data_IF_275586170783
#
_entry.id   IF_275586170783
#
_cell.length_a   1.000
_cell.length_b   1.000
_cell.length_c   1.000
_cell.angle_alpha   90.00
_cell.angle_beta   90.00
_cell.angle_gamma   90.00
#
_symmetry.space_group_name_H-M   'P 1'
#
loop_
_entity.id
_entity.type
_entity.pdbx_description
1 polymer ?
#
# COMPACT_ATOMS: atom_id res chain seq x y z
N UNK A 1 -25.47 -20.92 -12.84
CA UNK A 1 -23.90 -20.93 -12.37
C UNK A 1 -22.69 -20.14 -12.38
N UNK A 2 -22.56 -19.54 -11.24
CA UNK A 2 -21.79 -18.86 -11.34
C UNK A 2 -20.66 -19.63 -10.51
N UNK A 3 -19.49 -19.34 -11.21
CA UNK A 3 -18.03 -20.50 -10.89
C UNK A 3 -17.69 -20.18 -9.23
N UNK A 4 -18.25 -21.35 -8.80
CA UNK A 4 -17.54 -21.48 -7.61
C UNK A 4 -15.81 -21.61 -7.71
N UNK A 5 -15.41 -21.58 -8.41
CA UNK A 5 -14.08 -21.86 -8.84
C UNK A 5 -13.02 -20.43 -8.73
N UNK A 6 -13.63 -19.52 -8.76
CA UNK A 6 -13.04 -17.68 -8.68
C UNK A 6 -12.52 -17.70 -7.03
N UNK A 7 -13.72 -18.00 -6.08
CA UNK A 7 -13.44 -17.99 -4.80
C UNK A 7 -12.51 -18.72 -4.25
N UNK A 8 -12.21 -19.73 -4.56
CA UNK A 8 -11.23 -20.98 -4.12
C UNK A 8 -9.80 -20.49 -4.94
N UNK A 9 -9.71 -19.87 -5.86
CA UNK A 9 -8.22 -19.52 -6.16
C UNK A 9 -7.69 -18.34 -5.26
N UNK A 10 -8.83 -17.27 -5.09
CA UNK A 10 -8.87 -15.86 -4.20
C UNK A 10 -8.57 -16.47 -2.73
N UNK A 11 -9.16 -17.32 -2.15
CA UNK A 11 -8.69 -17.79 -0.83
C UNK A 11 -7.26 -18.58 -0.56
N UNK A 12 -7.04 -19.14 -1.79
CA UNK A 12 -5.88 -20.05 -1.94
C UNK A 12 -4.22 -19.11 -1.62
N UNK A 13 -4.71 -17.70 -2.86
CA UNK A 13 -3.74 -17.06 -2.53
C UNK A 13 -3.78 -16.24 -1.63
N UNK A 14 -4.70 -16.08 -0.93
CA UNK A 14 -4.69 -14.64 0.09
C UNK A 14 -4.31 -15.69 1.53
N UNK A 15 -4.29 -17.22 1.01
CA UNK A 15 -3.98 -18.07 2.47
C UNK A 15 -1.94 -18.51 2.13
N UNK A 16 -2.13 -18.16 0.77
CA UNK A 16 -0.05 -18.08 0.70
C UNK A 16 0.67 -16.98 0.75
N UNK A 17 0.21 -16.02 0.66
CA UNK A 17 0.27 -14.67 1.00
C UNK A 17 0.52 -14.32 2.35
N UNK A 18 -0.44 -15.25 3.08
CA UNK A 18 -0.20 -15.03 4.62
C UNK A 18 0.75 -15.86 5.32
N UNK A 19 1.33 -16.69 4.26
CA UNK A 19 2.06 -17.87 4.30
C UNK A 19 3.24 -17.94 4.05
N UNK A 20 4.03 -17.06 3.08
CA UNK A 20 4.98 -17.03 2.09
C UNK A 20 5.35 -15.47 1.88
N UNK A 21 4.23 -14.90 2.33
CA UNK A 21 4.87 -13.40 1.63
C UNK A 21 4.41 -13.07 0.01
N UNK A 22 4.25 -11.91 -0.25
CA UNK A 22 4.28 -11.41 -1.37
C UNK A 22 5.69 -11.16 -1.89
N UNK A 23 5.61 -10.97 -3.95
CA UNK A 23 6.65 -10.81 -4.10
C UNK A 23 8.17 -9.63 -3.70
N UNK A 24 6.94 -8.70 -2.83
CA UNK A 24 8.02 -7.34 -2.21
C UNK A 24 8.31 -7.59 -0.56
N UNK A 25 7.59 -8.68 0.25
CA UNK A 25 7.47 -9.26 1.07
C UNK A 25 9.16 -8.99 1.88
N UNK A 26 9.03 -8.69 3.35
CA UNK A 26 10.68 -8.21 3.28
C UNK A 26 11.24 -6.94 3.54
N UNK A 27 10.76 -6.36 2.69
CA UNK A 27 11.35 -4.91 2.09
C UNK A 27 10.59 -3.31 2.93
N UNK A 28 11.42 -2.65 2.86
CA UNK A 28 11.35 -1.75 3.64
C UNK A 28 11.56 -0.14 3.08
N UNK A 29 11.09 0.66 2.53
CA UNK A 29 10.65 1.45 1.49
C UNK A 29 10.74 3.15 1.99
N UNK A 30 11.67 3.71 1.86
CA UNK A 30 11.53 5.76 2.64
C UNK A 30 10.71 6.02 1.13
N UNK A 31 9.50 6.89 1.81
CA UNK A 31 9.04 7.19 0.09
C UNK A 31 8.77 8.70 0.74
N UNK A 32 8.70 9.82 -0.02
CA UNK A 32 8.01 10.92 0.13
C UNK A 32 6.51 11.03 -0.77
N UNK A 33 5.38 11.72 0.26
CA UNK A 33 4.22 11.74 -0.24
C UNK A 33 4.11 12.93 -0.84
N UNK A 34 3.64 13.71 -1.27
CA UNK A 34 3.34 15.10 -2.02
C UNK A 34 1.43 14.46 -2.20
N UNK A 35 1.09 16.10 -1.97
CA UNK A 35 -0.25 16.13 -2.34
C UNK A 35 -0.76 16.67 -3.86
N UNK A 36 -1.77 16.01 -4.42
CA UNK A 36 -1.42 16.19 -5.95
C UNK A 36 -2.65 17.84 -6.28
N UNK A 37 -1.85 18.84 -6.47
CA UNK A 37 -2.53 20.44 -6.81
C UNK A 37 -1.44 21.03 -7.20
N UNK A 38 -1.96 22.62 -7.46
CA UNK A 38 -0.96 23.58 -8.09
C UNK A 38 -0.14 24.82 -6.66
N UNK A 39 -0.56 24.00 -5.93
CA UNK A 39 -0.68 25.18 -4.33
C UNK A 39 -0.33 24.53 -3.24
N UNK A 40 0.16 22.90 -3.41
CA UNK A 40 0.32 22.18 -2.25
C UNK A 40 2.35 21.96 -2.28
N UNK A 41 2.86 22.78 -1.62
CA UNK A 41 4.29 22.77 -1.37
C UNK A 41 4.67 21.64 -0.07
N UNK A 42 3.81 21.40 0.45
CA UNK A 42 4.14 19.73 1.79
C UNK A 42 4.31 18.75 1.39
N UNK A 43 5.64 18.12 1.82
CA UNK A 43 5.38 16.71 1.86
C UNK A 43 5.81 16.33 2.74
N UNK A 44 5.73 15.09 3.21
CA UNK A 44 5.88 14.36 4.23
C UNK A 44 6.59 12.98 3.67
N UNK A 45 7.43 12.54 4.73
CA UNK A 45 8.32 11.37 4.78
C UNK A 45 7.79 9.87 5.22
N UNK A 46 7.69 8.90 4.98
CA UNK A 46 6.84 7.74 5.36
C UNK A 46 7.69 6.75 5.21
N UNK A 47 7.23 5.86 5.85
CA UNK A 47 8.64 4.52 5.72
C UNK A 47 7.65 3.40 5.39
N UNK A 48 7.73 2.59 4.63
CA UNK A 48 6.39 2.07 3.91
C UNK A 48 7.46 0.33 4.56
N UNK A 49 6.94 -0.65 5.27
CA UNK A 49 7.43 -2.16 5.42
C UNK A 49 6.40 -3.11 5.14
N UNK A 50 6.77 -3.78 4.26
CA UNK A 50 6.22 -5.21 3.57
C UNK A 50 6.90 -6.25 4.61
N UNK A 51 5.52 -7.21 5.41
CA UNK A 51 5.97 -8.53 5.98
C UNK A 51 4.67 -9.20 6.20
N UNK A 52 5.08 -10.53 6.27
CA UNK A 52 3.93 -11.40 6.54
C UNK A 52 2.66 -11.56 5.86
N UNK A 53 2.93 -10.49 4.42
CA UNK A 53 1.76 -10.49 3.75
C UNK A 53 0.80 -9.04 3.89
N UNK A 54 1.38 -8.36 5.55
CA UNK A 54 1.08 -7.30 5.61
C UNK A 54 2.07 -5.87 5.33
N UNK A 55 1.44 -4.95 5.31
CA UNK A 55 2.24 -3.42 5.45
C UNK A 55 1.56 -2.60 6.48
N UNK A 56 3.22 -2.27 6.76
CA UNK A 56 2.76 -1.18 8.29
C UNK A 56 3.53 0.33 7.72
N UNK A 57 2.98 1.34 7.63
CA UNK A 57 3.11 3.14 7.27
C UNK A 57 3.53 3.59 8.44
N UNK A 58 4.18 3.47 8.68
CA UNK A 58 5.06 4.53 10.06
C UNK A 58 4.22 5.81 10.44
N UNK A 59 4.10 6.72 9.84
CA UNK A 59 3.01 8.06 10.20
C UNK A 59 1.44 7.54 10.39
N UNK A 60 1.28 6.58 9.11
CA UNK A 60 -0.17 6.11 9.53
C UNK A 60 -0.43 5.46 10.71
N UNK A 61 0.49 4.67 11.51
CA UNK A 61 0.43 3.79 12.45
C UNK A 61 0.39 5.01 13.51
N UNK A 62 1.52 5.51 13.60
CA UNK A 62 1.66 6.94 14.86
C UNK A 62 0.14 7.70 14.52
N UNK A 63 -0.42 7.42 13.29
CA UNK A 63 -2.00 8.28 13.57
C UNK A 63 -2.75 7.09 13.99
N UNK A 64 -2.74 6.00 14.61
CA UNK A 64 -3.90 5.19 15.12
C UNK A 64 -4.24 3.82 13.85
N UNK A 65 -3.83 4.23 12.53
CA UNK A 65 -4.09 3.21 11.65
C UNK A 65 -3.82 1.77 12.22
N UNK A 66 -3.54 0.79 11.87
CA UNK A 66 -3.67 -0.68 11.66
C UNK A 66 -2.43 -1.40 10.32
N UNK A 67 -1.81 -2.16 10.81
CA UNK A 67 -0.63 -2.45 9.53
C UNK A 67 -2.42 -3.39 8.71
N UNK A 68 -2.41 -3.51 7.17
CA UNK A 68 -2.94 -4.25 6.54
C UNK A 68 -2.42 -5.05 5.45
N UNK A 69 -3.27 -5.68 5.07
CA UNK A 69 -2.94 -6.88 4.13
C UNK A 69 -3.06 -6.30 2.92
N UNK A 70 -1.64 -6.50 1.85
CA UNK A 70 -1.76 -5.92 0.90
C UNK A 70 -2.03 -6.77 -0.41
N UNK A 71 -2.63 -6.79 -1.50
CA UNK A 71 -2.56 -7.41 -2.73
C UNK A 71 -1.14 -6.99 -3.50
N UNK A 72 -0.77 -7.98 -4.35
CA UNK A 72 0.60 -7.49 -4.91
C UNK A 72 0.15 -8.48 -6.54
N UNK A 73 1.07 -8.34 -7.42
CA UNK A 73 0.71 -8.90 -8.55
C UNK A 73 2.45 -8.80 -9.17
N UNK A 74 2.92 -9.43 -9.92
CA UNK A 74 3.94 -9.30 -11.03
C UNK A 74 3.84 -9.19 -12.18
N UNK A 75 4.29 -8.22 -12.76
CA UNK A 75 4.16 -7.85 -14.27
C UNK A 75 5.33 -7.29 -14.60
N UNK A 76 5.38 -6.98 -16.08
CA UNK A 76 6.63 -6.84 -17.00
C UNK A 76 7.91 -6.14 -16.34
N UNK A 77 8.82 -6.21 -15.85
CA UNK A 77 9.61 -5.05 -14.91
C UNK A 77 9.49 -5.15 -13.77
N UNK A 78 8.33 -5.25 -13.07
CA UNK A 78 7.83 -4.73 -11.45
C UNK A 78 6.76 -5.54 -10.90
N UNK A 79 6.68 -5.25 -9.54
CA UNK A 79 5.61 -5.60 -8.64
C UNK A 79 4.64 -4.10 -8.53
N UNK A 80 3.46 -4.23 -9.05
CA UNK A 80 2.18 -3.48 -9.04
C UNK A 80 2.14 -4.39 -7.08
N UNK A 81 0.91 -3.42 -6.15
CA UNK A 81 0.54 -3.25 -5.49
C UNK A 81 -0.28 -2.61 -5.00
N UNK A 82 -1.30 -3.10 -4.22
CA UNK A 82 -2.07 -2.44 -3.47
C UNK A 82 -3.01 -2.97 -2.02
N UNK A 83 -3.50 -2.06 -1.21
CA UNK A 83 -3.69 -1.86 -0.07
C UNK A 83 -4.91 -0.83 0.44
N UNK A 84 -5.49 -1.16 1.79
CA UNK A 84 -6.32 -0.14 2.36
C UNK A 84 -6.33 -0.52 3.95
N UNK A 85 -5.98 1.27 4.59
CA UNK A 85 -5.80 0.83 5.85
C UNK A 85 -7.17 1.20 6.09
N UNK A 86 -7.01 0.85 7.63
CA UNK A 86 -8.31 0.78 8.36
C UNK A 86 -8.04 1.45 9.72
N UNK A 87 -8.50 2.02 10.54
CA UNK A 87 -8.18 2.36 12.00
C UNK A 87 -9.45 3.42 12.41
N UNK A 88 -9.53 3.31 13.98
CA UNK A 88 -10.90 2.92 14.67
C UNK A 88 -11.26 4.63 14.92
N UNK A 89 -12.80 4.92 14.20
CA UNK A 89 -13.05 6.05 13.85
C UNK A 89 -12.17 6.81 12.60
N UNK A 90 -11.88 6.14 12.25
CA UNK A 90 -11.04 7.14 10.85
C UNK A 90 -11.39 6.58 9.31
N UNK A 91 -11.13 7.77 8.37
CA UNK A 91 -11.47 7.10 7.31
C UNK A 91 -10.42 6.35 6.35
N UNK A 92 -10.90 5.49 5.49
CA UNK A 92 -9.86 4.65 5.15
C UNK A 92 -9.18 5.16 4.32
N UNK A 93 -7.67 4.87 4.19
CA UNK A 93 -6.26 5.39 3.42
C UNK A 93 -6.24 3.96 2.25
N UNK A 94 -6.23 4.65 1.13
CA UNK A 94 -5.95 3.61 0.43
C UNK A 94 -4.34 3.39 -0.70
N UNK A 95 -3.95 2.76 -0.80
CA UNK A 95 -2.48 2.61 -1.38
C UNK A 95 -2.58 1.94 -2.56
N UNK A 96 -1.80 2.43 -3.39
CA UNK A 96 -1.32 1.54 -4.96
C UNK A 96 -0.59 2.43 -5.41
N UNK A 97 0.37 1.27 -5.93
CA UNK A 97 2.12 1.64 -6.02
C UNK A 97 2.65 0.54 -6.94
N UNK A 98 4.15 0.50 -7.57
CA UNK A 98 4.87 -0.58 -8.16
C UNK A 98 5.78 0.04 -7.76
N UNK A 99 6.45 -1.61 -7.58
CA UNK A 99 8.10 -1.52 -7.00
C UNK A 99 8.66 -2.25 -8.67
N UNK A 100 9.81 -1.41 -8.65
CA UNK A 100 10.55 -1.63 -10.56
C UNK A 100 12.31 -1.47 -9.27
N UNK A 101 12.98 -2.82 -8.93
CA UNK A 101 14.06 -3.15 -8.46
C UNK A 101 14.21 -1.91 -7.19
N UNK A 102 15.31 -0.90 -7.25
CA UNK A 102 15.10 -0.09 -5.80
C UNK A 102 14.24 0.45 -5.92
N UNK A 103 13.30 0.91 -6.55
CA UNK A 103 12.40 1.91 -6.70
C UNK A 103 10.98 1.60 -6.79
N UNK A 104 10.62 2.72 -5.61
CA UNK A 104 8.90 2.69 -5.13
C UNK A 104 8.20 3.63 -5.77
N UNK A 105 7.10 3.63 -6.43
CA UNK A 105 5.97 5.25 -6.61
C UNK A 105 4.32 4.95 -6.66
N UNK A 106 3.61 5.57 -6.39
CA UNK A 106 2.30 5.13 -6.56
C UNK A 106 1.55 6.91 -6.02
N UNK A 107 0.23 6.00 -5.79
CA UNK A 107 -0.29 7.04 -4.78
C UNK A 107 -0.92 6.75 -4.18
N UNK A 108 -1.25 7.22 -2.69
CA UNK A 108 -2.29 7.59 -1.91
C UNK A 108 -3.92 7.84 -1.92
N UNK A 109 -4.61 7.80 -1.58
CA UNK A 109 -5.66 8.15 -1.62
C UNK A 109 -7.19 8.21 -0.28
N UNK A 110 -7.38 9.16 0.22
CA UNK A 110 -8.14 9.21 1.48
C UNK A 110 -9.30 10.00 1.03
N UNK A 111 -10.33 9.12 1.55
CA UNK A 111 -11.83 9.65 1.07
C UNK A 111 -12.37 10.11 2.22
N UNK A 112 -12.80 11.24 2.38
CA UNK A 112 -12.85 11.98 3.72
C UNK A 112 -14.20 11.70 3.34
N UNK A 113 -15.01 11.70 5.36
CA UNK A 113 -16.98 11.84 4.91
C UNK A 113 -17.57 12.63 4.56
N UNK A 114 -17.14 13.56 4.28
CA UNK A 114 -17.51 14.71 3.22
C UNK A 114 -17.60 14.44 2.12
N UNK A 115 -17.14 13.27 1.74
CA UNK A 115 -17.30 13.04 0.38
C UNK A 115 -16.38 13.11 -0.46
N UNK A 116 -14.77 14.36 -0.05
CA UNK A 116 -13.51 14.66 -0.43
C UNK A 116 -12.83 13.93 -0.89
N UNK A 117 -12.42 13.56 -1.75
CA UNK A 117 -11.27 12.62 -2.06
C UNK A 117 -9.85 13.52 -2.30
N UNK A 118 -8.75 13.50 -1.67
CA UNK A 118 -7.71 13.58 -1.27
C UNK A 118 -6.88 12.72 -2.19
N UNK A 119 -5.65 13.05 -2.95
CA UNK A 119 -5.09 12.50 -3.64
C UNK A 119 -3.80 12.40 -3.59
N UNK A 120 -2.49 11.64 -3.50
CA UNK A 120 -1.24 12.30 -2.95
C UNK A 120 -0.43 11.30 -3.91
N UNK A 121 0.43 11.68 -4.29
CA UNK A 121 1.74 10.91 -4.97
C UNK A 121 2.64 10.45 -3.61
N UNK A 122 3.23 9.36 -4.23
CA UNK A 122 4.51 9.08 -3.16
C UNK A 122 5.81 8.31 -4.07
N UNK A 123 6.66 8.86 -4.04
CA UNK A 123 7.78 7.96 -5.08
C UNK A 123 9.23 7.45 -3.81
N UNK A 124 9.94 7.05 -3.83
CA UNK A 124 10.76 6.54 -2.53
C UNK A 124 11.74 5.52 -3.18
N UNK A 125 12.85 5.30 -2.75
CA UNK A 125 13.67 4.20 -2.98
C UNK A 125 14.01 3.02 -1.71
N UNK A 126 14.47 2.16 -1.97
CA UNK A 126 14.61 0.75 -0.80
C UNK A 126 15.16 1.47 0.33
N UNK A 127 14.89 0.94 1.71
CA UNK A 127 15.61 1.87 2.53
C UNK A 127 16.97 0.43 2.55
N UNK A 128 17.97 0.82 2.54
CA UNK A 128 19.29 0.53 2.65
C UNK A 128 19.79 0.34 4.51
N UNK A 129 19.84 -0.92 5.13
CA UNK A 129 20.52 -0.78 5.97
C UNK A 129 21.17 -0.47 6.86
#
# INVERSE_FOLDING_TARGET
MKSLAGAFFAAVNLLYAALFGGPIDGTAWDVKVKEEGFFHWTSRQETLIFHGGKVAIAGEVARGYSPALYESKNEEGGTAFSLVLNGDGRDPVEWSGRVEGERIAGFMVVRARDGRTLRYQFSGARKNG
#
